data_IF_479274586496
#
_entry.id   IF_479274586496
#
_cell.length_a   1.000
_cell.length_b   1.000
_cell.length_c   1.000
_cell.angle_alpha   90.00
_cell.angle_beta   90.00
_cell.angle_gamma   90.00
#
_symmetry.space_group_name_H-M   'P 1'
#
loop_
_entity.id
_entity.type
_entity.pdbx_description
1 polymer ?
#
# COMPACT_ATOMS: atom_id res chain seq x y z
N UNK A 1 31.48 41.32 36.27
CA UNK A 1 30.08 41.12 35.45
C UNK A 1 30.49 40.96 33.74
N UNK A 2 30.88 40.01 32.93
CA UNK A 2 31.26 40.24 31.62
C UNK A 2 29.86 40.16 30.76
N UNK A 3 29.58 41.60 29.95
CA UNK A 3 28.83 41.19 28.85
C UNK A 3 28.47 39.90 27.76
N UNK A 4 27.20 39.19 27.50
CA UNK A 4 27.26 38.13 26.81
C UNK A 4 27.13 38.99 25.53
N UNK A 5 28.02 38.58 24.59
CA UNK A 5 28.19 39.00 22.95
C UNK A 5 26.93 38.63 22.30
N UNK A 6 26.46 39.64 21.44
CA UNK A 6 25.34 39.08 20.21
C UNK A 6 25.31 37.79 19.62
N UNK A 7 24.12 37.26 19.93
CA UNK A 7 24.14 35.93 18.62
C UNK A 7 24.25 35.86 17.26
N UNK A 8 25.09 35.14 16.86
CA UNK A 8 25.60 35.16 16.11
C UNK A 8 24.60 34.85 14.88
N UNK A 9 24.80 35.74 13.16
CA UNK A 9 23.47 35.31 12.38
C UNK A 9 23.33 33.74 12.04
N UNK A 10 22.30 33.90 11.78
CA UNK A 10 21.41 32.29 11.48
C UNK A 10 21.80 31.30 10.26
N UNK A 11 22.33 30.30 10.03
CA UNK A 11 23.28 30.16 9.22
C UNK A 11 22.41 29.68 8.12
N UNK A 12 22.38 29.57 6.75
CA UNK A 12 21.88 28.80 5.35
C UNK A 12 20.95 27.55 5.84
N UNK A 13 19.79 28.11 5.27
CA UNK A 13 18.93 26.89 5.40
C UNK A 13 19.79 25.71 4.26
N UNK A 14 19.28 24.33 4.70
CA UNK A 14 20.04 23.21 4.54
C UNK A 14 19.13 22.85 3.23
N UNK A 15 19.79 22.30 2.46
CA UNK A 15 19.43 21.82 0.85
C UNK A 15 17.81 21.12 1.05
N UNK A 16 16.68 21.39 0.35
CA UNK A 16 15.84 20.70 0.26
C UNK A 16 16.03 19.15 -0.13
N UNK A 17 15.52 18.20 0.52
CA UNK A 17 15.41 16.76 0.06
C UNK A 17 14.73 16.76 -1.25
N UNK A 18 14.84 15.86 -1.88
CA UNK A 18 13.84 14.72 -3.01
C UNK A 18 12.85 14.70 -2.46
N UNK A 19 11.71 14.89 -2.99
CA UNK A 19 10.46 15.02 -2.67
C UNK A 19 9.95 13.40 -3.13
N UNK A 20 8.94 12.95 -2.08
CA UNK A 20 8.11 12.07 -2.10
C UNK A 20 8.06 11.11 -3.40
N UNK A 21 7.41 11.97 -4.35
CA UNK A 21 7.30 11.21 -6.13
C UNK A 21 8.33 10.78 -6.40
N UNK A 22 9.94 11.96 -6.26
CA UNK A 22 11.25 11.02 -6.81
C UNK A 22 11.49 10.01 -6.08
N UNK A 23 11.35 10.31 -4.69
CA UNK A 23 12.12 8.98 -4.39
C UNK A 23 10.97 7.47 -4.34
N UNK A 24 9.90 7.52 -4.33
CA UNK A 24 8.81 6.45 -5.04
C UNK A 24 9.28 6.21 -6.44
N UNK A 25 9.85 7.11 -7.21
CA UNK A 25 9.29 6.63 -8.84
C UNK A 25 10.59 5.70 -9.01
N UNK A 26 12.19 6.11 -7.98
CA UNK A 26 13.36 5.25 -8.20
C UNK A 26 13.45 3.76 -8.15
N UNK A 27 12.25 3.27 -6.92
CA UNK A 27 11.81 1.94 -6.72
C UNK A 27 10.65 1.81 -7.88
N UNK A 28 10.40 2.41 -8.49
CA UNK A 28 9.47 1.95 -9.22
C UNK A 28 7.91 1.71 -9.07
N UNK A 29 7.80 2.51 -7.91
CA UNK A 29 6.48 2.99 -7.08
C UNK A 29 5.81 4.31 -7.76
N UNK A 30 4.59 4.36 -7.03
CA UNK A 30 3.57 5.18 -7.31
C UNK A 30 3.10 6.16 -5.96
N UNK A 31 2.69 7.06 -5.90
CA UNK A 31 2.67 7.82 -4.63
C UNK A 31 0.83 8.03 -4.72
N UNK A 32 0.41 7.42 -3.69
CA UNK A 32 -0.93 7.65 -3.62
C UNK A 32 -1.44 8.65 -2.02
N UNK A 33 -2.21 9.22 -1.67
CA UNK A 33 -2.39 10.19 -0.28
C UNK A 33 -0.83 10.11 0.86
N UNK A 34 0.34 10.43 0.26
CA UNK A 34 1.52 10.56 1.08
C UNK A 34 1.98 9.23 1.10
N UNK A 35 2.06 7.96 0.44
CA UNK A 35 2.22 7.41 0.82
C UNK A 35 2.95 6.11 -0.04
N UNK A 36 3.95 6.08 -0.51
CA UNK A 36 4.81 5.08 -1.37
C UNK A 36 4.11 3.90 -1.67
N UNK A 37 4.03 3.53 -3.27
CA UNK A 37 3.11 1.97 -2.51
C UNK A 37 3.68 1.50 -4.21
N UNK A 38 4.08 0.24 -3.70
CA UNK A 38 4.76 -0.60 -5.63
C UNK A 38 4.13 -2.20 -5.12
N UNK A 39 4.05 -2.54 -6.26
CA UNK A 39 2.98 -4.04 -6.68
C UNK A 39 4.26 -5.13 -6.84
N UNK A 40 2.97 -6.24 -6.53
CA UNK A 40 4.42 -7.67 -6.94
C UNK A 40 3.35 -8.58 -6.77
N UNK A 41 3.40 -9.83 -8.15
CA UNK A 41 2.58 -11.17 -8.06
C UNK A 41 2.72 -11.67 -6.63
N UNK A 42 1.80 -12.52 -6.18
CA UNK A 42 1.59 -13.47 -5.51
C UNK A 42 1.81 -15.13 -5.99
N UNK A 43 2.68 -15.78 -5.64
CA UNK A 43 2.17 -16.92 -6.43
C UNK A 43 1.05 -18.11 -5.56
N UNK A 44 1.48 -17.51 -4.35
CA UNK A 44 1.02 -18.43 -2.60
C UNK A 44 0.45 -17.75 -1.97
N UNK A 45 0.00 -18.04 -0.96
CA UNK A 45 -0.93 -17.29 0.15
C UNK A 45 0.60 -16.89 1.40
N UNK A 46 1.33 -15.93 0.87
CA UNK A 46 2.11 -15.35 1.70
C UNK A 46 2.73 -13.70 1.31
N UNK A 47 3.36 -13.40 1.74
CA UNK A 47 4.13 -12.52 1.49
C UNK A 47 5.04 -12.38 0.63
N UNK A 48 5.34 -11.33 -0.45
CA UNK A 48 5.97 -10.90 -1.82
C UNK A 48 6.71 -10.29 -1.58
N UNK A 49 7.25 -9.30 -0.63
CA UNK A 49 7.99 -8.06 -0.88
C UNK A 49 8.20 -7.63 -2.34
N UNK A 50 8.17 -6.19 -2.72
CA UNK A 50 8.83 -6.10 -3.88
C UNK A 50 10.24 -5.62 -3.82
N UNK A 51 11.35 -5.92 -4.67
CA UNK A 51 12.89 -5.25 -4.72
C UNK A 51 12.69 -3.93 -3.97
N UNK A 52 13.72 -3.83 -3.29
CA UNK A 52 13.98 -2.04 -2.86
C UNK A 52 12.42 -1.30 -1.94
N UNK A 53 11.84 -2.26 -1.59
CA UNK A 53 10.81 -1.05 -0.77
C UNK A 53 11.06 -1.91 0.62
N UNK A 54 11.44 -1.11 1.31
CA UNK A 54 11.08 -1.23 2.77
C UNK A 54 9.50 -1.11 3.71
N UNK A 55 9.05 -2.31 3.59
CA UNK A 55 7.26 -2.30 3.53
C UNK A 55 7.00 -2.18 4.94
N UNK A 56 6.01 -1.45 5.64
CA UNK A 56 5.10 -1.17 6.30
C UNK A 56 4.03 -1.07 6.21
N UNK A 57 2.97 -1.45 7.48
CA UNK A 57 1.95 -1.16 7.12
C UNK A 57 1.23 0.50 7.59
N UNK A 58 0.67 1.67 6.71
CA UNK A 58 0.33 3.02 7.11
C UNK A 58 -1.23 2.44 8.20
N UNK A 59 -0.97 3.29 9.18
CA UNK A 59 -1.79 3.54 9.57
C UNK A 59 -2.80 4.67 9.36
N UNK A 60 -4.00 3.85 8.92
CA UNK A 60 -5.16 4.87 7.82
C UNK A 60 -6.44 4.31 7.91
N UNK A 61 -7.66 5.06 7.76
CA UNK A 61 -9.09 5.00 7.87
C UNK A 61 -9.54 4.51 6.40
N UNK A 62 -8.89 4.31 5.41
CA UNK A 62 -9.08 3.82 3.74
C UNK A 62 -10.34 3.42 3.58
N UNK A 63 -10.88 3.68 2.76
CA UNK A 63 -12.38 3.52 2.22
C UNK A 63 -12.48 2.56 0.93
N UNK A 64 -13.61 1.80 0.45
CA UNK A 64 -13.74 1.11 -0.85
C UNK A 64 -12.82 1.66 -1.70
N UNK A 65 -12.77 3.00 -1.66
CA UNK A 65 -12.92 3.85 -2.74
C UNK A 65 -11.32 4.36 -3.23
N UNK A 66 -10.73 4.09 -1.72
CA UNK A 66 -9.32 4.66 -1.32
C UNK A 66 -8.35 2.84 -2.26
N UNK A 67 -9.50 1.54 -1.98
CA UNK A 67 -9.08 0.23 -2.67
C UNK A 67 -9.06 -0.24 -4.12
N UNK A 68 -9.98 1.16 -4.51
CA UNK A 68 -10.43 1.06 -6.08
C UNK A 68 -9.82 1.83 -6.95
N UNK A 69 -9.28 3.05 -6.07
CA UNK A 69 -8.31 3.44 -6.57
C UNK A 69 -6.88 3.25 -6.76
N UNK A 70 -6.21 2.25 -5.70
CA UNK A 70 -5.10 1.73 -5.53
C UNK A 70 -5.31 0.63 -6.17
N UNK A 71 -6.29 -0.26 -6.61
CA UNK A 71 -6.37 -1.48 -7.78
C UNK A 71 -6.03 -0.78 -8.87
N UNK A 72 -6.75 0.10 -9.54
CA UNK A 72 -6.52 0.80 -10.57
C UNK A 72 -5.45 1.56 -11.23
N UNK A 73 -4.31 1.47 -10.22
CA UNK A 73 -2.84 2.63 -10.50
C UNK A 73 -2.13 0.70 -10.61
N UNK A 74 -2.46 -0.46 -10.19
CA UNK A 74 -1.28 -1.11 -9.61
C UNK A 74 -2.12 -2.38 -10.66
N UNK A 75 -3.10 -2.15 -11.36
CA UNK A 75 -3.89 -3.76 -12.37
C UNK A 75 -2.89 -3.14 -13.44
N UNK A 76 -2.63 -4.93 -14.02
CA UNK A 76 -2.30 -5.17 -15.45
C UNK A 76 -2.92 -5.85 -16.35
N UNK A 77 -4.28 -5.99 -15.71
CA UNK A 77 -5.25 -6.28 -16.77
C UNK A 77 -6.61 -5.58 -16.68
N UNK A 78 -7.64 -5.44 -17.48
CA UNK A 78 -8.69 -4.66 -17.20
C UNK A 78 -9.35 -5.77 -16.29
N UNK A 79 -9.52 -5.41 -14.76
CA UNK A 79 -10.01 -5.85 -13.27
C UNK A 79 -10.98 -5.31 -13.32
N UNK A 80 -12.28 -6.62 -12.97
CA UNK A 80 -13.86 -6.29 -12.61
C UNK A 80 -13.75 -5.49 -11.38
N UNK A 81 -14.44 -4.26 -11.17
CA UNK A 81 -14.36 -3.43 -10.17
C UNK A 81 -15.82 -4.35 -8.81
N UNK A 82 -16.25 -5.46 -9.47
CA UNK A 82 -17.14 -6.24 -8.04
C UNK A 82 -16.38 -6.86 -7.49
N UNK A 83 -16.07 -6.84 -5.99
CA UNK A 83 -15.54 -7.35 -4.90
C UNK A 83 -16.72 -8.86 -4.88
N UNK A 84 -15.52 -10.12 -4.84
CA UNK A 84 -16.20 -11.22 -4.40
C UNK A 84 -16.47 -11.01 -2.68
N UNK A 85 -17.57 -10.38 -2.06
CA UNK A 85 -18.01 -10.62 -0.75
C UNK A 85 -18.16 -11.86 0.14
N UNK A 86 -18.14 -12.78 -0.44
CA UNK A 86 -18.28 -14.23 -0.48
C UNK A 86 -16.54 -14.77 0.00
N UNK A 87 -15.54 -14.70 -0.82
CA UNK A 87 -14.48 -15.00 -0.76
C UNK A 87 -13.43 -15.37 0.48
N UNK A 88 -12.72 -16.12 0.59
CA UNK A 88 -11.99 -16.33 1.65
C UNK A 88 -11.12 -15.56 2.25
N UNK A 89 -11.01 -14.03 1.11
CA UNK A 89 -9.93 -12.86 1.23
C UNK A 89 -10.59 -12.27 2.67
N UNK A 90 -10.71 -10.64 2.74
CA UNK A 90 -11.64 -9.70 3.54
C UNK A 90 -10.05 -9.18 4.44
N UNK A 91 -10.54 -8.54 5.18
CA UNK A 91 -9.64 -6.78 6.28
C UNK A 91 -9.39 -7.46 6.91
N UNK A 92 -7.66 -8.19 7.40
CA UNK A 92 -6.82 -8.68 7.85
C UNK A 92 -5.48 -8.12 8.10
N UNK A 93 -4.92 -8.85 9.09
CA UNK A 93 -3.31 -8.05 9.84
C UNK A 93 -2.19 -9.05 9.31
N UNK A 94 -2.74 -10.46 8.64
CA UNK A 94 -1.50 -11.55 8.76
C UNK A 94 -0.53 -11.60 7.99
N UNK A 95 -0.68 -10.28 7.02
CA UNK A 95 0.17 -10.07 5.58
C UNK A 95 0.70 -8.46 6.13
N UNK A 96 1.79 -8.36 5.42
CA UNK A 96 2.44 -6.73 5.38
C UNK A 96 2.41 -6.05 3.92
N UNK A 97 1.26 -7.32 2.93
CA UNK A 97 0.68 -5.92 1.83
C UNK A 97 -0.13 -5.21 2.54
N UNK A 98 -0.56 -4.22 2.06
CA UNK A 98 -1.76 -3.42 2.21
C UNK A 98 -2.50 -3.78 1.77
N UNK A 99 -3.08 -4.16 0.07
CA UNK A 99 -4.33 -4.98 0.08
C UNK A 99 -3.24 -5.79 -1.41
N UNK A 100 -4.51 -6.85 -1.65
CA UNK A 100 -4.03 -7.98 -2.70
C UNK A 100 -5.61 -8.23 -3.19
N UNK A 101 -5.55 -7.87 -4.97
CA UNK A 101 -6.99 -8.49 -5.50
C UNK A 101 -6.64 -9.66 -6.50
N UNK A 102 -7.23 -10.54 -6.94
CA UNK A 102 -7.25 -11.01 -8.52
C UNK A 102 -7.78 -10.65 -9.40
N UNK A 103 -7.12 -10.97 -10.35
CA UNK A 103 -7.27 -10.24 -12.26
C UNK A 103 -7.99 -11.04 -12.95
N UNK A 104 -8.15 -11.93 -12.58
CA UNK A 104 -8.36 -13.00 -13.53
C UNK A 104 -9.76 -13.41 -13.85
N UNK A 105 -10.66 -12.86 -12.93
CA UNK A 105 -12.60 -13.41 -12.66
C UNK A 105 -13.12 -12.26 -11.74
N UNK A 106 -14.31 -12.15 -12.49
CA UNK A 106 -15.49 -11.37 -11.84
C UNK A 106 -16.35 -12.36 -10.78
N UNK A 107 -16.55 -11.90 -9.54
CA UNK A 107 -16.26 -11.04 -8.75
C UNK A 107 -14.68 -11.03 -8.62
N UNK A 108 -13.89 -9.87 -8.00
CA UNK A 108 -12.91 -10.43 -7.77
C UNK A 108 -12.82 -10.78 -5.75
N UNK A 109 -11.88 -11.31 -5.97
CA UNK A 109 -11.55 -11.74 -4.65
C UNK A 109 -10.28 -10.64 -3.80
N UNK A 110 -10.78 -9.67 -2.60
CA UNK A 110 -10.13 -8.90 -2.27
C UNK A 110 -9.48 -9.43 -1.13
N UNK A 111 -8.30 -8.67 -0.80
CA UNK A 111 -7.78 -8.82 0.88
C UNK A 111 -7.31 -7.42 0.95
N UNK A 112 -7.49 -6.90 2.39
CA UNK A 112 -6.94 -5.54 2.50
C UNK A 112 -6.60 -5.46 3.98
N UNK A 113 -5.04 -4.79 4.38
CA UNK A 113 -4.85 -4.40 5.60
C UNK A 113 -5.55 -4.01 6.55
N UNK A 114 -5.63 -4.63 8.03
CA UNK A 114 -6.96 -3.58 8.44
C UNK A 114 -6.72 -2.60 9.66
N UNK A 115 -4.89 -1.95 9.45
CA UNK A 115 -4.68 -0.96 9.86
C UNK A 115 -4.89 -0.22 8.91
N UNK A 116 -4.95 -0.04 7.68
CA UNK A 116 -4.44 0.40 6.09
C UNK A 116 -6.59 1.16 5.98
N UNK A 117 -7.08 0.14 6.24
CA UNK A 117 -8.64 0.05 6.09
C UNK A 117 -9.45 0.14 7.09
N UNK A 118 -10.96 0.57 6.90
CA UNK A 118 -11.98 0.20 7.55
C UNK A 118 -13.11 -0.52 6.76
N UNK A 119 -12.84 -0.29 5.53
CA UNK A 119 -13.24 -1.32 4.33
C UNK A 119 -13.30 -2.71 4.81
N UNK A 120 -14.39 -3.14 4.63
CA UNK A 120 -14.66 -4.92 4.52
C UNK A 120 -14.78 -5.33 3.12
N UNK A 121 -13.81 -5.85 2.76
CA UNK A 121 -14.40 -6.79 1.64
C UNK A 121 -15.14 -7.78 1.60
N UNK A 122 -15.38 -8.49 2.93
CA UNK A 122 -16.55 -9.83 3.11
C UNK A 122 -17.43 -8.97 3.87
N UNK A 123 -18.47 -9.57 3.60
CA UNK A 123 -20.04 -9.25 4.53
C UNK A 123 -19.66 -10.35 5.95
N UNK A 124 -19.38 -11.30 5.53
CA UNK A 124 -19.19 -12.14 7.04
C UNK A 124 -17.57 -12.16 7.57
N UNK A 125 -17.05 -13.54 8.20
CA UNK A 125 -16.21 -13.73 9.22
C UNK A 125 -14.79 -14.13 7.97
N UNK A 126 -14.07 -12.66 7.55
CA UNK A 126 -13.04 -13.02 6.92
C UNK A 126 -11.94 -14.35 7.07
N UNK A 127 -12.12 -15.16 6.45
CA UNK A 127 -10.87 -16.39 6.38
C UNK A 127 -9.36 -15.83 6.26
N UNK A 128 -9.41 -14.44 6.11
CA UNK A 128 -7.91 -14.32 6.11
C UNK A 128 -6.77 -14.68 4.76
N UNK A 129 -7.02 -15.35 4.06
CA UNK A 129 -6.53 -15.65 2.69
C UNK A 129 -6.07 -15.15 1.69
N UNK A 130 -5.19 -14.45 1.09
CA UNK A 130 -4.68 -14.13 -0.02
C UNK A 130 -5.04 -15.32 -1.19
N UNK A 131 -6.27 -15.12 -1.93
CA UNK A 131 -6.50 -15.83 -3.42
C UNK A 131 -4.79 -15.88 -4.39
N UNK A 132 -4.90 -17.23 -4.45
CA UNK A 132 -3.08 -17.88 -4.94
C UNK A 132 -3.31 -17.93 -6.50
N UNK A 133 -1.87 -17.49 -6.82
CA UNK A 133 -2.08 -18.07 -8.38
C UNK A 133 -1.41 -16.56 -9.28
N UNK A 134 -1.24 -16.86 -10.34
CA UNK A 134 -0.28 -15.93 -11.16
C UNK A 134 -1.08 -14.63 -11.54
N UNK A 135 -2.41 -14.36 -11.24
CA UNK A 135 -3.39 -13.32 -11.14
C UNK A 135 -3.52 -12.47 -9.80
N UNK A 136 -3.36 -12.60 -9.18
CA UNK A 136 -3.35 -11.98 -7.73
C UNK A 136 -1.70 -11.04 -7.77
N UNK A 137 -2.68 -9.68 -7.57
CA UNK A 137 -1.21 -8.63 -7.38
C UNK A 137 -1.49 -8.17 -5.63
N UNK A 138 -0.12 -8.27 -5.16
CA UNK A 138 -0.31 -7.39 -3.61
C UNK A 138 0.50 -5.92 -3.95
N UNK A 139 0.23 -4.85 -3.01
CA UNK A 139 0.29 -3.64 -3.50
C UNK A 139 0.93 -2.99 -1.76
N UNK A 140 2.29 -3.28 -1.88
CA UNK A 140 2.59 -2.63 -0.80
C UNK A 140 3.50 -1.21 -0.25
N UNK A 141 3.03 -0.75 0.49
CA UNK A 141 3.44 0.65 1.43
C UNK A 141 4.73 0.98 1.21
N UNK A 142 5.58 1.42 0.90
CA UNK A 142 7.04 1.40 0.74
C UNK A 142 7.94 3.03 1.74
N UNK A 143 8.26 2.40 2.79
CA UNK A 143 9.29 3.68 3.41
C UNK A 143 10.64 4.07 2.20
N UNK A 144 10.34 5.25 1.89
CA UNK A 144 11.87 5.88 0.60
C UNK A 144 11.85 7.16 1.51
#
# INVERSE_FOLDING_TARGET
>A
VGRVGPVGPQGPRGRTGPSLNVMCSRIGGLVYKGVCFKRSKLTDNVDAPPPDCNVYNPEASWQESDYVALMRMFKDRPTWEQVDRESDAGRCSNFRATLAFEQKRSPVSVWVNKKSFVFSPTNGTPKCQMYTGKSVMAVYSCQV
#
